data_IF_695681049867
#
_entry.id   IF_695681049867
#
_cell.length_a   1.000
_cell.length_b   1.000
_cell.length_c   1.000
_cell.angle_alpha   90.00
_cell.angle_beta   90.00
_cell.angle_gamma   90.00
#
_symmetry.space_group_name_H-M   'P 1'
#
loop_
_entity.id
_entity.type
_entity.pdbx_description
1 polymer ?
#
# COMPACT_ATOMS: atom_id res chain seq x y z
N UNK A 1 8.25 4.32 -15.87
CA UNK A 1 8.47 4.83 -14.30
C UNK A 1 7.88 5.52 -13.73
N UNK A 2 7.35 6.56 -14.48
CA UNK A 2 5.99 7.49 -13.73
C UNK A 2 4.78 6.67 -13.57
N UNK A 3 4.32 5.86 -15.16
CA UNK A 3 3.34 5.48 -14.52
C UNK A 3 3.39 4.16 -14.07
N UNK A 4 4.26 3.24 -13.46
CA UNK A 4 4.39 2.69 -12.37
C UNK A 4 4.06 2.41 -11.37
N UNK A 5 4.47 3.94 -11.25
CA UNK A 5 3.99 4.35 -9.39
C UNK A 5 2.56 5.03 -9.68
N UNK A 6 1.68 5.44 -10.33
CA UNK A 6 0.84 5.65 -10.56
C UNK A 6 -0.31 4.76 -10.71
N UNK A 7 -0.14 3.29 -11.52
CA UNK A 7 -0.56 1.69 -11.55
C UNK A 7 -0.18 1.41 -9.67
N UNK A 8 0.82 1.76 -9.36
CA UNK A 8 0.72 1.09 -7.91
C UNK A 8 0.05 1.98 -6.92
N UNK A 9 -0.39 3.34 -7.18
CA UNK A 9 -0.97 4.02 -6.23
C UNK A 9 -2.56 3.49 -6.04
N UNK A 10 -2.80 3.57 -7.72
CA UNK A 10 -4.31 3.69 -7.92
C UNK A 10 -4.62 2.22 -7.97
N UNK A 11 -4.01 1.00 -8.67
CA UNK A 11 -4.75 -0.08 -8.62
C UNK A 11 -4.17 -1.49 -7.06
N UNK A 12 -2.95 -0.72 -6.68
CA UNK A 12 -2.60 -1.06 -4.98
C UNK A 12 -2.89 -0.88 -3.92
N UNK A 13 -2.81 0.63 -3.86
CA UNK A 13 -2.89 1.97 -2.66
C UNK A 13 -4.58 2.13 -2.77
N UNK A 14 -5.18 2.05 -3.84
CA UNK A 14 -6.39 2.61 -4.24
C UNK A 14 -6.46 3.81 -3.69
N UNK A 15 -5.45 4.55 -3.93
CA UNK A 15 -5.43 6.32 -3.75
C UNK A 15 -5.26 6.73 -5.13
N UNK A 16 -6.41 7.51 -5.64
CA UNK A 16 -5.92 8.47 -6.91
C UNK A 16 -5.27 9.28 -7.02
N UNK A 17 -4.53 9.12 -7.95
CA UNK A 17 -3.77 10.58 -8.08
C UNK A 17 -3.38 10.76 -9.62
N UNK A 18 -3.19 11.94 -9.94
CA UNK A 18 -3.65 12.95 -11.35
C UNK A 18 -1.64 12.74 -11.62
N UNK A 19 -1.19 12.65 -12.70
CA UNK A 19 0.22 12.65 -13.74
C UNK A 19 0.36 14.03 -14.01
N UNK A 20 1.44 14.84 -13.92
CA UNK A 20 1.84 15.91 -14.41
C UNK A 20 3.32 16.37 -14.44
N UNK A 21 3.40 17.34 -15.12
CA UNK A 21 4.76 17.85 -14.92
C UNK A 21 4.84 19.27 -14.42
N UNK A 22 6.02 19.41 -13.33
CA UNK A 22 6.02 20.10 -12.30
C UNK A 22 6.75 21.70 -13.29
N UNK A 23 6.60 22.71 -12.22
CA UNK A 23 6.56 24.18 -12.66
C UNK A 23 8.27 23.79 -12.88
N UNK A 24 8.92 24.96 -13.20
CA UNK A 24 10.37 25.17 -12.99
C UNK A 24 10.74 25.36 -11.94
N UNK A 25 10.38 26.52 -10.72
CA UNK A 25 10.27 26.31 -9.42
C UNK A 25 10.53 25.21 -8.78
N UNK A 26 9.14 24.20 -9.39
CA UNK A 26 9.07 23.02 -8.13
C UNK A 26 9.51 21.65 -8.80
N UNK A 27 10.48 21.86 -10.11
CA UNK A 27 11.70 20.61 -10.41
C UNK A 27 12.46 20.38 -9.46
N UNK A 28 13.24 19.56 -9.74
CA UNK A 28 14.27 18.37 -9.48
C UNK A 28 15.63 19.58 -9.49
N UNK A 29 16.61 20.16 -8.88
CA UNK A 29 17.63 21.10 -9.27
C UNK A 29 18.38 20.35 -9.94
N UNK A 30 18.55 20.82 -11.05
CA UNK A 30 19.36 20.36 -12.62
C UNK A 30 18.74 18.94 -13.55
N UNK A 31 17.55 18.77 -13.05
CA UNK A 31 16.50 18.04 -13.75
C UNK A 31 16.40 18.90 -14.75
N UNK A 32 16.32 18.45 -16.12
CA UNK A 32 15.28 19.14 -17.52
C UNK A 32 13.68 19.41 -17.50
N UNK A 33 14.02 18.03 -16.68
CA UNK A 33 12.09 17.93 -16.34
C UNK A 33 11.86 16.92 -15.07
N UNK A 34 10.79 17.37 -14.64
CA UNK A 34 10.17 16.25 -13.42
C UNK A 34 8.79 16.30 -13.42
N UNK A 35 8.74 14.88 -13.62
CA UNK A 35 7.36 14.55 -13.31
C UNK A 35 6.89 14.13 -12.38
N UNK A 36 5.56 13.93 -11.77
CA UNK A 36 5.41 13.76 -10.61
C UNK A 36 3.51 12.72 -10.73
N UNK A 37 2.92 12.45 -9.83
CA UNK A 37 2.21 12.07 -9.29
C UNK A 37 1.83 12.27 -8.16
N UNK A 38 0.05 13.17 -7.70
CA UNK A 38 -0.18 13.94 -6.90
C UNK A 38 -1.30 13.23 -6.21
N UNK A 39 -1.32 13.08 -5.11
CA UNK A 39 -2.72 12.35 -4.49
C UNK A 39 -3.35 13.66 -3.60
N UNK A 40 -4.62 13.17 -2.95
CA UNK A 40 -5.18 14.63 -2.60
C UNK A 40 -5.59 13.70 -1.10
N UNK A 41 -5.46 14.14 0.42
CA UNK A 41 -5.63 13.72 1.26
C UNK A 41 -7.09 14.19 2.02
N UNK A 42 -7.51 13.35 2.67
CA UNK A 42 -9.10 13.72 3.39
C UNK A 42 -9.02 15.34 4.25
N UNK A 43 -7.40 15.52 4.28
CA UNK A 43 -7.95 16.81 4.43
C UNK A 43 -7.66 18.30 3.77
N UNK A 44 -8.00 18.09 2.58
CA UNK A 44 -7.81 18.46 1.50
C UNK A 44 -6.47 19.05 1.35
N UNK A 45 -5.42 18.75 1.64
CA UNK A 45 -3.87 19.17 1.43
C UNK A 45 -3.31 17.93 -0.01
N UNK A 46 -2.66 18.70 -0.58
CA UNK A 46 -2.09 17.67 -1.98
C UNK A 46 -0.90 17.01 -1.09
N UNK A 47 -0.65 15.70 -1.86
CA UNK A 47 0.56 14.84 -1.53
C UNK A 47 1.26 14.59 -2.58
N UNK A 48 2.45 14.51 -2.71
CA UNK A 48 3.58 14.30 -3.80
C UNK A 48 4.07 13.07 -3.47
N UNK A 49 3.19 11.75 -4.55
CA UNK A 49 3.26 10.85 -4.11
C UNK A 49 4.38 9.47 -4.97
N UNK A 50 5.19 10.89 -5.84
CA UNK A 50 6.32 10.10 -6.61
C UNK A 50 6.83 11.01 -7.73
N UNK A 51 7.96 10.76 -8.07
CA UNK A 51 8.55 11.29 -8.92
C UNK A 51 9.46 10.57 -10.03
N UNK A 52 9.45 11.29 -11.20
CA UNK A 52 9.93 10.89 -12.57
C UNK A 52 11.01 11.60 -12.84
N UNK A 53 12.35 11.91 -12.83
CA UNK A 53 13.32 12.92 -13.66
C UNK A 53 13.64 12.83 -14.42
N UNK A 54 13.62 13.59 -15.91
CA UNK A 54 14.22 13.41 -17.49
C UNK A 54 15.67 14.20 -16.73
N UNK A 55 16.87 14.26 -16.26
CA UNK A 55 18.13 14.99 -16.27
C UNK A 55 18.83 15.13 -17.51
N UNK A 56 18.38 15.10 -18.86
CA UNK A 56 18.92 15.01 -19.77
C UNK A 56 20.30 14.83 -19.89
N UNK A 57 21.45 15.67 -19.78
CA UNK A 57 22.79 15.43 -19.72
C UNK A 57 23.38 16.58 -19.14
N UNK A 58 22.80 16.80 -17.98
CA UNK A 58 23.63 18.06 -16.73
C UNK A 58 24.38 17.12 -15.92
N UNK A 59 24.05 15.95 -15.55
CA UNK A 59 24.93 14.73 -14.60
C UNK A 59 25.62 14.18 -15.01
N UNK A 60 25.44 14.06 -16.60
CA UNK A 60 26.19 13.01 -17.55
C UNK A 60 27.85 14.12 -17.74
N UNK A 61 27.16 16.22 -17.71
CA UNK A 61 28.39 16.59 -18.41
C UNK A 61 29.27 16.67 -16.59
N UNK A 62 28.53 17.16 -15.43
CA UNK A 62 28.77 16.80 -14.35
C UNK A 62 29.93 16.37 -13.74
N UNK A 63 29.86 14.69 -13.93
CA UNK A 63 30.49 13.94 -14.09
C UNK A 63 31.06 12.95 -15.08
N UNK A 64 31.87 13.53 -16.34
CA UNK A 64 32.94 12.81 -17.19
C UNK A 64 31.69 11.61 -17.18
N UNK A 65 30.31 11.48 -17.33
CA UNK A 65 29.91 9.78 -17.98
C UNK A 65 29.76 10.16 -19.71
N UNK A 66 30.69 9.50 -19.94
CA UNK A 66 30.58 9.60 -21.56
C UNK A 66 30.22 7.88 -22.39
N UNK A 67 30.20 7.77 -23.48
CA UNK A 67 30.22 6.84 -24.31
C UNK A 67 30.61 7.39 -26.10
N UNK A 68 31.25 5.93 -27.08
CA UNK A 68 31.60 6.53 -27.90
C UNK A 68 30.54 5.64 -28.67
N UNK A 69 29.57 6.51 -29.67
CA UNK A 69 28.57 6.33 -30.38
C UNK A 69 29.17 5.46 -31.92
N UNK A 70 28.16 4.85 -32.50
CA UNK A 70 28.49 3.98 -33.90
C UNK A 70 29.36 4.93 -34.61
N UNK A 71 29.61 5.67 -34.54
CA UNK A 71 30.57 6.29 -35.52
C UNK A 71 32.12 6.67 -35.02
N UNK A 72 32.19 6.47 -33.47
CA UNK A 72 33.45 6.29 -33.00
C UNK A 72 33.65 7.93 -32.05
N UNK A 73 32.64 8.82 -32.00
CA UNK A 73 32.10 10.16 -31.28
C UNK A 73 32.24 10.26 -30.15
N UNK A 74 32.62 10.49 -29.23
CA UNK A 74 32.79 11.09 -27.70
C UNK A 74 31.20 11.50 -27.24
N UNK A 75 30.26 11.09 -26.91
CA UNK A 75 29.05 11.60 -26.51
C UNK A 75 28.91 11.58 -24.83
N UNK A 76 28.39 12.39 -24.34
CA UNK A 76 27.43 12.64 -23.33
C UNK A 76 26.03 11.74 -23.07
N UNK A 77 26.20 10.59 -21.78
CA UNK A 77 24.97 9.46 -21.87
C UNK A 77 23.44 10.67 -21.45
N UNK A 78 22.37 10.39 -21.47
CA UNK A 78 21.07 10.52 -21.47
C UNK A 78 20.79 9.68 -20.40
N UNK A 79 20.23 10.78 -18.86
CA UNK A 79 20.11 9.53 -17.83
C UNK A 79 18.60 10.30 -17.18
N UNK A 80 18.10 9.47 -16.39
CA UNK A 80 16.99 10.01 -15.56
C UNK A 80 17.08 9.33 -14.03
N UNK A 81 16.32 9.80 -13.45
CA UNK A 81 16.20 9.92 -11.98
C UNK A 81 14.96 9.34 -11.47
N UNK A 82 14.74 8.50 -10.52
CA UNK A 82 13.32 8.10 -10.15
C UNK A 82 13.18 7.75 -8.93
N UNK A 83 11.82 7.92 -8.05
CA UNK A 83 11.86 7.80 -6.51
C UNK A 83 10.29 7.99 -6.09
N UNK A 84 10.48 6.93 -4.68
CA UNK A 84 8.82 6.70 -4.42
C UNK A 84 9.80 6.57 -2.90
N UNK A 85 8.88 7.27 -1.70
CA UNK A 85 9.37 6.85 -0.25
C UNK A 85 8.05 6.05 0.62
N UNK A 86 8.61 5.89 1.96
CA UNK A 86 7.79 5.12 2.16
C UNK A 86 6.42 6.46 2.66
N UNK A 87 6.67 7.46 2.34
CA UNK A 87 6.10 8.35 2.51
C UNK A 87 4.47 7.51 1.89
N UNK A 88 4.28 7.23 1.10
CA UNK A 88 3.09 6.62 0.79
C UNK A 88 1.99 5.52 1.78
N UNK A 89 3.07 5.14 3.10
CA UNK A 89 2.39 4.78 3.93
C UNK A 89 1.90 5.94 4.74
N UNK A 90 1.92 7.07 4.67
CA UNK A 90 1.37 8.52 5.56
C UNK A 90 0.33 8.87 4.42
N UNK A 91 0.51 8.47 3.21
CA UNK A 91 -0.49 8.82 2.04
C UNK A 91 -1.61 7.75 2.07
N UNK A 92 -1.64 6.38 2.32
CA UNK A 92 -2.28 5.55 2.40
C UNK A 92 -3.09 5.73 3.27
N UNK A 93 -2.69 6.07 5.13
CA UNK A 93 -3.76 6.73 5.91
C UNK A 93 -4.41 7.89 6.14
N UNK A 94 -3.61 8.36 5.58
CA UNK A 94 -4.41 9.73 5.22
C UNK A 94 -5.59 10.11 3.93
N UNK A 95 -5.24 8.69 3.20
CA UNK A 95 -6.65 8.54 2.09
C UNK A 95 -7.89 7.98 2.70
N UNK A 96 -7.39 6.60 3.47
CA UNK A 96 -8.24 5.76 3.67
C UNK A 96 -8.62 5.65 4.94
N UNK A 97 -8.19 6.48 6.17
CA UNK A 97 -8.87 5.80 7.52
C UNK A 97 -9.67 6.73 7.94
N UNK A 98 -10.66 6.39 9.02
CA UNK A 98 -11.67 7.46 9.91
C UNK A 98 -11.69 7.09 10.93
N UNK A 99 -12.53 7.88 11.73
CA UNK A 99 -12.27 7.77 13.22
C UNK A 99 -12.47 6.99 14.15
N UNK A 100 -12.57 5.40 13.34
CA UNK A 100 -12.70 4.20 14.40
C UNK A 100 -11.51 3.53 14.22
N UNK A 101 -10.34 4.03 12.98
CA UNK A 101 -8.94 3.69 12.79
C UNK A 101 -8.07 3.40 11.23
N UNK A 102 -7.27 2.50 11.03
CA UNK A 102 -7.22 2.25 9.84
C UNK A 102 -8.09 1.79 8.94
N UNK A 103 -7.80 1.81 7.61
CA UNK A 103 -8.69 1.04 6.82
C UNK A 103 -7.56 0.64 5.37
N UNK A 104 -7.44 -0.56 5.54
CA UNK A 104 -6.28 -1.08 4.24
C UNK A 104 -6.58 -1.87 3.33
N UNK A 105 -6.24 -0.84 2.31
CA UNK A 105 -7.02 -1.87 0.88
C UNK A 105 -6.26 -3.57 0.39
N UNK A 106 -6.98 -4.71 0.27
CA UNK A 106 -7.16 -5.51 0.22
C UNK A 106 -5.38 -6.05 -0.47
N UNK A 107 -5.57 -5.64 -1.52
CA UNK A 107 -4.15 -6.12 -1.91
C UNK A 107 -2.97 -5.70 -1.22
N UNK A 108 -2.65 -5.14 -0.51
CA UNK A 108 -1.61 -4.77 0.68
C UNK A 108 -1.86 -4.53 1.80
N UNK A 109 -3.22 -5.36 2.61
CA UNK A 109 -3.53 -5.88 4.00
C UNK A 109 -2.78 -7.06 3.88
N UNK A 110 -1.68 -7.14 5.58
CA UNK A 110 -0.92 -8.11 6.23
C UNK A 110 -1.64 -9.42 6.27
N UNK A 111 -2.82 -8.69 6.98
CA UNK A 111 -4.15 -9.69 7.09
C UNK A 111 -5.13 -8.67 6.54
N UNK A 112 -6.03 -9.85 5.50
CA UNK A 112 -7.31 -9.64 4.52
C UNK A 112 -7.94 -9.87 5.83
N UNK A 113 -8.40 -11.32 5.85
CA UNK A 113 -9.53 -11.92 6.71
C UNK A 113 -9.08 -12.06 8.14
N UNK A 114 -10.09 -11.82 9.05
CA UNK A 114 -10.01 -12.23 10.42
C UNK A 114 -10.97 -13.09 10.69
N UNK A 115 -10.95 -13.95 11.27
CA UNK A 115 -11.63 -14.78 11.88
C UNK A 115 -11.61 -14.99 13.56
N UNK A 116 -13.42 -14.27 13.99
CA UNK A 116 -13.15 -14.12 15.77
C UNK A 116 -14.25 -15.29 16.12
N UNK A 117 -13.80 -16.19 16.42
CA UNK A 117 -14.79 -17.51 17.58
C UNK A 117 -15.37 -16.75 18.24
N UNK A 118 -16.48 -16.72 18.41
CA UNK A 118 -17.17 -16.41 19.71
C UNK A 118 -18.02 -17.97 20.52
N UNK A 119 -18.43 -17.41 21.49
CA UNK A 119 -18.27 -18.97 22.58
C UNK A 119 -18.51 -18.45 23.52
N UNK A 120 -19.73 -19.31 24.39
CA UNK A 120 -20.06 -18.82 26.18
C UNK A 120 -19.33 -19.68 26.84
N UNK A 121 -19.35 -21.36 26.30
CA UNK A 121 -18.78 -22.27 26.98
C UNK A 121 -17.98 -23.05 26.19
N UNK A 122 -17.30 -24.22 27.00
CA UNK A 122 -15.88 -24.88 26.51
C UNK A 122 -16.52 -25.79 24.92
N UNK A 123 -17.79 -26.27 25.09
CA UNK A 123 -18.08 -26.88 23.72
C UNK A 123 -18.26 -26.40 22.80
N UNK A 124 -19.08 -24.89 23.13
CA UNK A 124 -19.09 -24.43 21.74
C UNK A 124 -17.44 -23.66 21.38
N UNK A 125 -16.79 -23.15 22.07
CA UNK A 125 -15.41 -23.07 21.60
C UNK A 125 -14.63 -23.98 20.92
N UNK A 126 -15.40 -25.70 21.00
CA UNK A 126 -14.32 -26.39 20.18
C UNK A 126 -15.02 -26.45 18.85
N UNK A 127 -16.46 -26.53 19.03
CA UNK A 127 -17.59 -25.89 18.14
C UNK A 127 -16.76 -25.12 16.90
N UNK A 128 -16.83 -23.56 17.62
CA UNK A 128 -16.50 -22.61 16.54
C UNK A 128 -15.07 -22.85 16.20
N UNK A 129 -14.04 -23.02 17.03
CA UNK A 129 -12.77 -23.01 16.43
C UNK A 129 -12.58 -23.93 15.50
N UNK A 130 -13.51 -25.50 15.30
CA UNK A 130 -13.41 -26.29 14.19
C UNK A 130 -14.04 -25.76 13.07
N UNK A 131 -15.17 -24.71 12.96
CA UNK A 131 -15.65 -24.51 11.80
C UNK A 131 -14.57 -22.80 11.64
N UNK A 132 -13.97 -22.48 12.12
CA UNK A 132 -13.19 -21.02 11.98
C UNK A 132 -11.99 -21.90 10.99
N UNK A 133 -11.40 -22.90 11.40
CA UNK A 133 -10.57 -23.91 10.49
C UNK A 133 -11.09 -24.11 9.32
N UNK A 134 -12.27 -24.52 9.29
CA UNK A 134 -12.93 -24.92 7.86
C UNK A 134 -13.03 -23.89 6.99
N UNK A 135 -13.08 -22.78 7.62
CA UNK A 135 -13.62 -21.30 7.03
C UNK A 135 -11.56 -20.93 6.42
N UNK A 136 -11.10 -21.00 7.76
CA UNK A 136 -9.47 -20.82 7.26
C UNK A 136 -9.07 -21.71 5.97
N UNK A 137 -9.18 -22.89 5.94
CA UNK A 137 -8.62 -23.90 4.89
C UNK A 137 -9.21 -23.61 3.55
N UNK A 138 -10.83 -23.17 3.90
CA UNK A 138 -11.26 -23.00 2.55
C UNK A 138 -10.50 -21.80 1.54
N UNK A 139 -10.63 -20.53 2.47
CA UNK A 139 -10.00 -19.53 2.52
C UNK A 139 -8.66 -19.47 1.53
N UNK A 140 -7.60 -20.59 1.99
CA UNK A 140 -6.55 -20.69 1.82
C UNK A 140 -6.77 -21.90 0.41
N UNK A 141 -7.48 -21.84 -0.53
CA UNK A 141 -7.46 -22.04 -1.61
C UNK A 141 -7.83 -20.59 -2.49
N UNK A 142 -7.81 -19.87 -1.93
CA UNK A 142 -7.92 -18.07 -2.94
C UNK A 142 -6.94 -17.28 -2.21
N UNK A 143 -6.92 -16.75 -0.83
CA UNK A 143 -5.75 -15.93 -0.52
C UNK A 143 -5.22 -16.59 0.11
N UNK A 144 -3.76 -16.37 0.40
CA UNK A 144 -2.51 -17.18 0.90
C UNK A 144 -3.18 -17.25 2.82
N UNK A 145 -2.78 -18.44 3.12
CA UNK A 145 -2.67 -18.52 4.59
C UNK A 145 -2.24 -17.14 5.94
N UNK A 146 -1.09 -17.08 5.39
CA UNK A 146 -0.48 -15.72 6.02
C UNK A 146 -1.46 -14.39 6.13
N UNK A 147 -2.02 -14.40 4.98
CA UNK A 147 -3.03 -13.11 5.20
C UNK A 147 -4.74 -13.22 5.72
N UNK A 148 -4.81 -14.62 5.95
CA UNK A 148 -5.73 -15.04 6.56
C UNK A 148 -5.45 -15.23 8.75
N UNK A 149 -6.03 -14.64 9.47
CA UNK A 149 -5.85 -14.82 11.03
C UNK A 149 -6.99 -15.28 11.10
N UNK A 150 -6.96 -16.95 12.33
CA UNK A 150 -7.74 -16.80 13.83
C UNK A 150 -7.47 -16.32 14.89
N UNK A 151 -8.45 -15.25 15.51
CA UNK A 151 -8.49 -14.78 16.83
C UNK A 151 -8.34 -15.50 17.85
N UNK A 152 -7.21 -16.38 18.52
CA UNK A 152 -7.38 -17.00 19.44
C UNK A 152 -7.17 -16.44 21.08
N UNK A 153 -7.56 -15.33 20.88
CA UNK A 153 -7.12 -14.96 22.71
C UNK A 153 -8.61 -14.96 23.12
N UNK A 154 -8.54 -15.65 23.99
CA UNK A 154 -9.21 -15.53 24.94
C UNK A 154 -9.89 -14.95 25.84
N UNK A 155 -8.89 -14.00 26.56
CA UNK A 155 -8.66 -13.39 27.53
C UNK A 155 -9.38 -12.08 27.23
N UNK A 156 -10.22 -11.72 26.12
CA UNK A 156 -10.50 -10.82 25.48
C UNK A 156 -12.06 -10.94 25.37
N UNK A 157 -13.36 -9.92 25.26
CA UNK A 157 -14.22 -9.96 25.26
C UNK A 157 -14.17 -9.84 23.59
N UNK A 158 -15.51 -10.79 22.95
CA UNK A 158 -15.41 -10.11 21.41
C UNK A 158 -15.46 -9.09 20.91
N UNK A 159 -16.19 -7.80 21.64
CA UNK A 159 -16.56 -6.81 21.28
C UNK A 159 -14.77 -6.04 21.22
N UNK A 160 -14.19 -6.43 22.20
CA UNK A 160 -12.55 -5.89 22.65
C UNK A 160 -11.74 -6.01 20.98
N UNK A 161 -12.06 -7.76 20.95
CA UNK A 161 -11.21 -7.90 19.59
C UNK A 161 -12.02 -7.69 18.09
N UNK A 162 -13.33 -7.19 18.12
CA UNK A 162 -13.59 -6.60 17.12
C UNK A 162 -13.12 -5.23 17.02
N UNK A 163 -13.77 -4.20 18.12
CA UNK A 163 -13.07 -3.31 17.65
C UNK A 163 -11.34 -2.96 17.78
N UNK A 164 -10.73 -3.80 17.80
CA UNK A 164 -8.97 -4.04 17.95
C UNK A 164 -8.78 -4.16 16.38
N UNK A 165 -9.36 -5.52 15.37
CA UNK A 165 -9.37 -5.43 14.06
C UNK A 165 -10.01 -4.13 13.31
N UNK A 166 -10.71 -3.94 13.55
CA UNK A 166 -11.10 -2.23 13.30
C UNK A 166 -9.94 -1.27 13.09
N UNK A 167 -9.49 -1.24 14.24
CA UNK A 167 -8.45 0.01 14.30
C UNK A 167 -7.05 -0.42 13.69
N UNK A 168 -6.92 -1.53 13.46
CA UNK A 168 -5.81 -2.45 12.40
C UNK A 168 -6.90 -2.43 10.87
N UNK A 169 -7.49 -1.70 10.48
CA UNK A 169 -7.87 -1.95 8.93
C UNK A 169 -7.83 -3.55 8.52
N UNK A 170 -7.90 -4.17 9.14
CA UNK A 170 -8.34 -5.81 8.59
C UNK A 170 -9.15 -5.38 7.86
N UNK A 171 -9.63 -5.64 6.32
CA UNK A 171 -10.55 -5.86 5.24
C UNK A 171 -12.00 -6.27 5.83
N UNK A 172 -11.67 -7.67 6.43
CA UNK A 172 -12.84 -8.35 6.24
C UNK A 172 -12.31 -8.78 7.75
N UNK A 173 -13.57 -8.66 8.53
CA UNK A 173 -13.71 -10.07 9.66
C UNK A 173 -15.18 -10.48 9.26
N UNK A 174 -15.00 -12.11 9.97
CA UNK A 174 -15.92 -13.14 10.37
C UNK A 174 -16.02 -13.76 11.74
N UNK A 175 -17.70 -13.82 11.84
CA UNK A 175 -17.72 -13.99 12.97
C UNK A 175 -18.28 -15.22 13.27
N UNK A 176 -17.56 -16.18 14.09
CA UNK A 176 -18.23 -17.40 14.45
C UNK A 176 -18.60 -17.98 15.17
N UNK A 177 -20.17 -17.86 15.56
CA UNK A 177 -20.52 -18.22 16.81
C UNK A 177 -21.20 -19.42 16.88
N UNK A 178 -22.20 -20.14 17.85
CA UNK A 178 -22.76 -21.39 18.19
C UNK A 178 -23.80 -21.86 17.09
N UNK A 179 -24.51 -20.69 16.32
CA UNK A 179 -25.46 -20.37 16.13
C UNK A 179 -25.58 -20.25 14.49
N UNK A 180 -24.47 -20.01 13.74
CA UNK A 180 -23.75 -19.06 12.55
C UNK A 180 -23.00 -20.51 12.31
#
# INVERSE_FOLDING_TARGET
MLEIYRIFQEEYLAIPVVTGLKSEAEKFPGALATYSIEAMMQDGKALQSGTSHNLGQNFAKAFEIDYLDRNNNRKHVWTTSWGVSTRMIGGLIMTHSDDDGLIIPPKIAPIQVVIVPIFNNGQERVQTFEFAEKISNSLNEKIDKLQIKIDTRDNLRPSDKFFHWIQQGVPVRVEVGPRT
#
